data_IF_663956416844
#
_entry.id   IF_663956416844
#
_cell.length_a   1.000
_cell.length_b   1.000
_cell.length_c   1.000
_cell.angle_alpha   90.00
_cell.angle_beta   90.00
_cell.angle_gamma   90.00
#
_symmetry.space_group_name_H-M   'P 1'
#
loop_
_entity.id
_entity.type
_entity.pdbx_description
1 polymer ?
#
# COMPACT_ATOMS: atom_id res chain seq x y z
N UNK A 1 -7.79 -26.47 9.06
CA UNK A 1 -8.68 -26.91 7.58
C UNK A 1 -8.09 -26.79 6.50
N UNK A 2 -7.70 -27.30 5.32
CA UNK A 2 -7.05 -27.14 4.33
C UNK A 2 -7.30 -25.33 3.73
N UNK A 3 -6.09 -24.54 3.77
CA UNK A 3 -5.92 -23.21 2.88
C UNK A 3 -6.23 -23.32 1.63
N UNK A 4 -7.57 -23.11 1.29
CA UNK A 4 -8.18 -23.06 -0.43
C UNK A 4 -7.45 -21.64 -0.50
N UNK A 5 -6.29 -21.74 -1.69
CA UNK A 5 -5.29 -20.39 -1.45
C UNK A 5 -6.43 -19.50 -2.42
N UNK A 6 -6.56 -18.31 -2.71
CA UNK A 6 -7.24 -17.28 -3.93
C UNK A 6 -6.62 -17.63 -5.05
N UNK A 7 -7.43 -17.59 -6.04
CA UNK A 7 -7.00 -18.03 -7.37
C UNK A 7 -5.90 -16.87 -7.52
N UNK A 8 -4.97 -17.26 -8.74
CA UNK A 8 -3.94 -16.30 -8.57
C UNK A 8 -4.15 -14.62 -8.78
N UNK A 9 -3.49 -14.24 -7.94
CA UNK A 9 -3.83 -12.79 -8.14
C UNK A 9 -3.62 -12.20 -9.57
N UNK A 10 -3.99 -10.90 -10.16
CA UNK A 10 -4.28 -10.46 -11.35
C UNK A 10 -2.46 -10.00 -10.95
N UNK A 11 -2.00 -10.18 -12.51
CA UNK A 11 -0.40 -10.15 -12.50
C UNK A 11 0.06 -8.43 -12.13
N UNK A 12 -1.31 -7.38 -12.11
CA UNK A 12 -1.09 -5.92 -12.13
C UNK A 12 -1.17 -6.25 -10.72
N UNK A 13 -1.25 -6.64 -9.88
CA UNK A 13 -1.10 -6.30 -8.76
C UNK A 13 0.53 -6.78 -7.66
N UNK A 14 0.84 -7.43 -8.89
CA UNK A 14 2.19 -8.14 -8.53
C UNK A 14 3.04 -7.02 -7.49
N UNK A 15 3.15 -5.42 -8.13
CA UNK A 15 3.84 -4.39 -8.07
C UNK A 15 3.53 -4.00 -6.13
N UNK A 16 2.68 -4.76 -5.71
CA UNK A 16 1.91 -4.45 -4.43
C UNK A 16 2.71 -5.26 -3.42
N UNK A 17 2.90 -6.44 -3.65
CA UNK A 17 3.27 -7.74 -2.85
C UNK A 17 4.93 -6.78 -2.37
N UNK A 18 4.82 -6.44 -1.24
CA UNK A 18 6.04 -5.97 -0.50
C UNK A 18 6.50 -4.72 -1.62
N UNK A 19 5.70 -3.98 -1.85
CA UNK A 19 6.33 -2.97 -2.97
C UNK A 19 6.52 -1.48 -2.07
N UNK A 20 7.73 -0.88 -1.89
CA UNK A 20 7.13 0.77 -1.03
C UNK A 20 7.68 1.61 -1.96
N UNK A 21 6.59 2.68 -2.28
CA UNK A 21 7.24 3.80 -2.88
C UNK A 21 7.51 5.18 -2.23
N UNK A 22 7.71 6.11 -3.12
CA UNK A 22 8.30 7.47 -1.88
C UNK A 22 6.66 8.51 -3.02
N UNK A 23 6.49 9.31 -1.51
CA UNK A 23 5.51 10.38 -1.90
C UNK A 23 6.54 11.63 -2.17
N UNK A 24 6.04 12.30 -2.84
CA UNK A 24 6.55 13.68 -3.06
C UNK A 24 5.57 15.07 -3.71
N UNK A 25 5.65 15.92 -3.17
CA UNK A 25 5.05 17.03 -3.37
C UNK A 25 5.39 18.46 -4.01
N UNK A 26 5.96 19.09 -4.69
CA UNK A 26 6.80 20.38 -4.96
C UNK A 26 7.91 19.69 -5.08
N UNK A 27 8.47 18.43 -5.45
CA UNK A 27 9.53 17.74 -5.65
C UNK A 27 10.70 17.64 -4.52
N UNK A 28 9.78 18.06 -3.14
CA UNK A 28 10.20 17.45 -2.37
C UNK A 28 9.49 15.72 -1.45
N UNK A 29 10.24 15.15 -1.05
CA UNK A 29 9.89 13.78 -0.24
C UNK A 29 9.23 14.29 0.79
N UNK A 30 7.92 13.62 1.18
CA UNK A 30 7.41 14.25 2.29
C UNK A 30 7.30 12.89 3.06
N UNK A 31 7.03 12.10 2.43
CA UNK A 31 7.06 10.40 3.15
C UNK A 31 7.21 9.06 1.93
N UNK A 32 6.96 7.87 2.29
CA UNK A 32 6.74 6.67 1.94
C UNK A 32 5.41 6.07 2.05
N UNK A 33 5.39 5.24 0.99
CA UNK A 33 3.67 4.38 1.15
C UNK A 33 4.70 2.69 1.21
N UNK A 34 4.47 1.72 2.06
CA UNK A 34 4.64 0.52 2.11
C UNK A 34 3.27 -0.50 1.77
N UNK A 35 3.42 -1.29 0.51
CA UNK A 35 2.03 -1.86 0.60
C UNK A 35 2.65 -3.39 0.58
N UNK A 36 1.56 -4.20 1.15
CA UNK A 36 1.14 -5.74 0.71
C UNK A 36 0.17 -6.10 0.11
N UNK A 37 0.32 -7.32 -0.38
CA UNK A 37 -0.82 -8.45 -1.26
C UNK A 37 -1.59 -9.24 0.07
N UNK A 38 -2.69 -9.08 -0.12
CA UNK A 38 -2.97 -10.43 0.97
C UNK A 38 -4.69 -10.63 0.35
N UNK A 39 -5.26 -11.55 1.16
CA UNK A 39 -6.63 -11.64 0.90
C UNK A 39 -7.34 -12.08 1.95
N UNK A 40 -8.72 -12.22 1.65
CA UNK A 40 -9.94 -12.23 2.81
C UNK A 40 -11.35 -12.74 1.72
N UNK A 41 -12.11 -13.54 3.00
CA UNK A 41 -13.47 -14.07 2.35
C UNK A 41 -14.02 -13.09 2.17
N UNK A 42 -14.86 -12.91 1.09
CA UNK A 42 -16.23 -11.67 1.02
C UNK A 42 -16.91 -12.10 1.95
N UNK A 43 -17.62 -11.13 2.62
CA UNK A 43 -19.06 -10.97 3.27
C UNK A 43 -19.74 -11.39 2.92
N UNK A 44 -20.16 -11.31 1.33
CA UNK A 44 -21.40 -11.62 1.03
C UNK A 44 -21.44 -12.88 -0.03
N UNK A 45 -19.79 -13.50 -0.02
CA UNK A 45 -19.67 -14.82 -0.67
C UNK A 45 -18.64 -15.72 0.13
N UNK A 46 -18.87 -16.52 1.10
CA UNK A 46 -17.99 -17.10 2.06
C UNK A 46 -17.75 -18.44 1.88
N UNK A 47 -17.84 -18.91 0.01
CA UNK A 47 -17.36 -19.41 -1.25
C UNK A 47 -15.90 -18.63 -1.65
N UNK A 48 -16.26 -17.24 -2.08
CA UNK A 48 -15.22 -16.83 -2.49
C UNK A 48 -14.03 -15.83 -1.92
N UNK A 49 -13.09 -16.30 -1.71
CA UNK A 49 -11.89 -15.28 -1.73
C UNK A 49 -11.60 -14.45 -2.65
N UNK A 50 -11.35 -12.96 -2.19
CA UNK A 50 -10.78 -11.97 -3.15
C UNK A 50 -9.20 -11.73 -2.66
N UNK A 51 -8.73 -10.96 -3.46
CA UNK A 51 -7.49 -9.95 -2.96
C UNK A 51 -8.02 -8.70 -2.59
N UNK A 52 -6.90 -8.07 -1.66
CA UNK A 52 -6.44 -6.84 -1.25
C UNK A 52 -5.31 -5.79 -1.58
N UNK A 53 -5.40 -5.16 -1.37
CA UNK A 53 -4.29 -4.04 -1.22
C UNK A 53 -4.15 -3.89 0.47
N UNK A 54 -3.13 -4.16 1.03
CA UNK A 54 -3.18 -2.94 2.39
C UNK A 54 -1.53 -2.66 1.99
N UNK A 55 -1.68 -1.48 2.79
CA UNK A 55 -0.85 0.35 2.89
C UNK A 55 -0.89 1.01 3.94
N UNK A 56 0.58 1.31 4.27
CA UNK A 56 1.12 2.08 5.26
C UNK A 56 1.95 3.34 4.71
N UNK A 57 1.10 4.46 4.81
CA UNK A 57 1.76 6.05 4.74
C UNK A 57 2.78 6.07 5.98
N UNK A 58 3.95 6.05 5.72
CA UNK A 58 5.07 6.61 6.57
C UNK A 58 5.56 8.36 6.57
N UNK A 59 5.04 9.40 7.21
CA UNK A 59 6.13 10.40 6.81
C UNK A 59 7.48 10.57 7.61
N UNK A 60 8.34 11.63 6.96
CA UNK A 60 9.13 11.88 7.14
C UNK A 60 9.71 12.27 8.62
N UNK A 61 8.66 12.34 9.55
CA UNK A 61 8.57 13.12 10.95
C UNK A 61 8.92 11.50 11.66
N UNK A 62 8.95 10.71 11.02
CA UNK A 62 8.21 9.34 11.69
C UNK A 62 6.79 9.02 12.22
N UNK A 63 5.94 9.32 11.58
CA UNK A 63 4.09 9.79 12.02
C UNK A 63 3.96 9.18 10.90
N UNK A 64 2.90 8.40 11.44
CA UNK A 64 2.35 7.14 10.28
C UNK A 64 1.40 6.89 10.22
N UNK A 65 0.51 6.84 9.03
CA UNK A 65 -1.16 6.32 8.79
C UNK A 65 -1.57 5.48 9.70
N UNK A 66 -2.22 4.37 10.01
CA UNK A 66 -3.22 3.42 10.25
C UNK A 66 -2.82 2.70 8.56
N UNK A 67 -2.80 1.37 8.82
CA UNK A 67 -2.66 0.33 7.57
C UNK A 67 -4.40 0.81 7.12
N UNK A 68 -4.08 0.72 5.88
CA UNK A 68 -5.60 1.19 5.10
C UNK A 68 -5.65 0.26 4.12
N UNK A 69 -7.17 -0.52 4.03
CA UNK A 69 -7.87 -2.09 3.11
C UNK A 69 -7.79 -1.03 1.85
N UNK A 70 -7.41 -1.50 0.99
CA UNK A 70 -7.95 -1.73 -0.93
C UNK A 70 -7.99 -3.01 -1.47
N UNK A 71 -9.42 -2.73 -1.46
CA UNK A 71 -10.44 -3.60 -2.37
C UNK A 71 -11.20 -3.28 -3.91
N UNK A 72 -11.67 -3.73 -4.39
CA UNK A 72 -12.56 -3.56 -5.98
C UNK A 72 -13.40 -2.88 -5.27
N UNK A 73 -13.33 -1.45 -5.76
CA UNK A 73 -12.46 -1.32 -7.27
C UNK A 73 -11.20 -1.04 -7.37
N UNK A 74 -10.18 -1.17 -5.99
CA UNK A 74 -8.93 -0.71 -6.07
C UNK A 74 -9.13 0.62 -6.32
N UNK A 75 -8.52 1.54 -5.64
CA UNK A 75 -8.81 3.14 -6.09
C UNK A 75 -7.48 3.32 -5.49
N UNK A 76 -6.78 3.27 -4.52
CA UNK A 76 -5.28 3.47 -4.32
C UNK A 76 -4.47 3.13 -5.23
N UNK A 77 -4.76 1.50 -5.14
CA UNK A 77 -4.07 1.02 -6.28
C UNK A 77 -3.82 1.76 -8.26
N UNK A 78 -5.14 1.89 -8.47
CA UNK A 78 -5.25 2.52 -10.02
C UNK A 78 -4.75 4.34 -9.58
N UNK A 79 -5.07 5.10 -8.27
CA UNK A 79 -4.01 6.16 -7.90
C UNK A 79 -2.44 5.90 -8.37
N UNK A 80 -1.78 4.94 -7.59
CA UNK A 80 -0.40 4.46 -7.57
C UNK A 80 -0.22 4.19 -9.05
N UNK A 81 -0.52 3.20 -9.53
CA UNK A 81 -0.77 3.48 -10.67
C UNK A 81 -0.39 4.34 -12.05
N UNK A 82 -1.27 5.50 -11.47
CA UNK A 82 -1.30 6.70 -12.36
C UNK A 82 -0.29 7.29 -11.58
N UNK A 83 0.78 7.16 -11.22
CA UNK A 83 1.62 8.13 -10.60
C UNK A 83 1.29 8.85 -9.49
N UNK A 84 0.24 8.83 -8.16
CA UNK A 84 -0.07 9.50 -7.38
C UNK A 84 -0.40 8.84 -6.31
N UNK A 85 -0.81 9.81 -5.61
CA UNK A 85 -1.89 8.29 -4.31
C UNK A 85 -2.25 10.31 -3.41
N UNK A 86 -3.57 9.80 -3.48
CA UNK A 86 -4.63 10.93 -2.59
C UNK A 86 -4.70 10.09 -1.41
N UNK A 87 -4.06 11.20 -0.27
CA UNK A 87 -3.71 11.03 1.52
C UNK A 87 -4.62 11.48 1.65
N UNK A 88 -5.72 10.71 2.94
CA UNK A 88 -6.47 11.53 3.98
C UNK A 88 -6.17 11.11 5.03
N UNK A 89 -5.24 12.32 5.95
CA UNK A 89 -4.59 12.09 7.16
C UNK A 89 -5.39 13.14 8.43
N UNK A 90 -5.23 12.48 9.76
CA UNK A 90 -5.52 13.04 11.20
C UNK A 90 -4.94 14.60 10.83
N UNK A 91 -3.61 14.57 10.53
CA UNK A 91 -3.18 16.04 10.63
C UNK A 91 -3.46 16.81 9.19
N UNK A 92 -4.41 17.15 9.24
CA UNK A 92 -4.86 18.30 7.63
C UNK A 92 -3.68 19.11 7.29
N UNK A 93 -2.40 19.21 7.95
CA UNK A 93 -1.65 19.64 6.45
C UNK A 93 -0.88 18.64 5.83
N UNK A 94 -0.86 17.28 5.91
CA UNK A 94 -0.65 15.97 5.44
C UNK A 94 -1.82 15.31 4.48
N UNK A 95 -2.79 16.18 4.38
CA UNK A 95 -4.21 15.94 3.37
C UNK A 95 -3.89 16.44 1.67
N UNK A 96 -4.51 15.23 0.92
CA UNK A 96 -4.36 15.64 -0.39
C UNK A 96 -3.16 14.83 -1.16
N UNK A 97 -2.79 15.73 -2.57
CA UNK A 97 -2.40 14.70 -3.60
C UNK A 97 -0.74 14.36 -3.71
N UNK A 98 -0.27 13.70 -3.71
CA UNK A 98 1.04 13.18 -3.69
C UNK A 98 1.69 12.62 -4.99
N UNK A 99 2.38 12.90 -5.24
CA UNK A 99 3.20 12.60 -5.96
C UNK A 99 3.67 11.07 -5.61
N UNK A 100 3.67 9.67 -7.13
CA UNK A 100 3.73 8.70 -6.51
C UNK A 100 5.25 8.00 -6.96
N UNK A 101 5.87 7.58 -6.96
CA UNK A 101 7.09 6.38 -7.56
C UNK A 101 7.34 5.36 -6.69
N UNK A 102 7.49 4.33 -7.29
CA UNK A 102 8.12 3.02 -6.77
C UNK A 102 9.33 3.17 -7.02
N UNK A 103 9.67 2.96 -5.14
CA UNK A 103 11.35 2.44 -5.23
C UNK A 103 11.36 1.37 -6.13
N UNK A 104 13.05 1.03 -6.41
CA UNK A 104 13.65 0.20 -7.31
C UNK A 104 13.52 -1.04 -5.96
N UNK A 105 13.04 -2.56 -6.75
CA UNK A 105 13.26 -3.54 -5.70
C UNK A 105 14.62 -3.79 -4.99
N UNK A 106 15.74 -3.24 -4.75
CA UNK A 106 17.30 -2.97 -4.66
C UNK A 106 17.15 -2.19 -3.37
N UNK A 107 16.28 -1.04 -3.07
CA UNK A 107 15.95 -0.63 -2.07
C UNK A 107 14.64 -0.77 -0.97
N UNK A 108 13.90 -1.38 -1.93
CA UNK A 108 12.37 -1.67 -0.95
C UNK A 108 12.98 -2.58 0.43
N UNK A 109 13.83 -3.34 0.64
CA UNK A 109 14.39 -3.95 2.18
C UNK A 109 14.82 -2.88 2.99
N UNK A 110 15.40 -2.54 2.27
CA UNK A 110 16.02 -1.34 3.25
C UNK A 110 15.31 0.12 3.94
N UNK A 111 14.46 0.03 2.89
CA UNK A 111 14.03 0.74 3.58
C UNK A 111 12.33 0.80 4.17
N UNK A 112 11.86 -0.47 4.23
CA UNK A 112 11.23 -1.15 5.10
C UNK A 112 11.75 -1.33 6.41
N UNK A 113 12.87 -1.43 6.53
CA UNK A 113 13.73 -1.86 7.84
C UNK A 113 14.04 -0.45 8.26
N UNK A 114 14.07 0.75 7.28
CA UNK A 114 14.35 2.01 7.81
C UNK A 114 13.59 2.13 8.48
N UNK A 115 11.76 2.35 7.74
CA UNK A 115 10.54 2.88 7.61
C UNK A 115 10.15 2.14 9.43
N UNK A 116 10.52 1.12 9.97
CA UNK A 116 10.23 0.27 11.03
C UNK A 116 8.94 -0.90 10.78
N UNK A 117 8.98 -1.12 9.25
CA UNK A 117 7.86 -1.98 8.98
C UNK A 117 7.92 -3.53 8.59
N UNK A 118 6.87 -3.89 9.49
CA UNK A 118 7.07 -5.31 9.28
C UNK A 118 5.61 -6.21 8.76
N UNK A 119 5.82 -7.27 8.52
CA UNK A 119 4.77 -7.72 7.87
C UNK A 119 3.24 -7.72 8.76
N UNK A 120 3.63 -7.94 9.87
CA UNK A 120 2.42 -8.14 11.34
C UNK A 120 1.56 -6.17 11.49
N UNK A 121 2.52 -5.43 11.24
CA UNK A 121 2.28 -4.32 10.77
C UNK A 121 0.64 -3.53 9.63
N UNK A 122 0.27 -4.78 9.20
CA UNK A 122 -0.77 -4.74 7.67
C UNK A 122 -1.93 -5.37 7.89
#
# INVERSE_FOLDING_TARGET
MPIVKPPHPDATLEPFDGGVGVLTRDGEVHGHVATTLSWFWSPFSPLRKQWWVWYIVVWNDGAREPSTEDYPPFLAVTEMRSGYLDVESAALTRNGRYDFAWLPPTERDAMLARLGISASEF
#
